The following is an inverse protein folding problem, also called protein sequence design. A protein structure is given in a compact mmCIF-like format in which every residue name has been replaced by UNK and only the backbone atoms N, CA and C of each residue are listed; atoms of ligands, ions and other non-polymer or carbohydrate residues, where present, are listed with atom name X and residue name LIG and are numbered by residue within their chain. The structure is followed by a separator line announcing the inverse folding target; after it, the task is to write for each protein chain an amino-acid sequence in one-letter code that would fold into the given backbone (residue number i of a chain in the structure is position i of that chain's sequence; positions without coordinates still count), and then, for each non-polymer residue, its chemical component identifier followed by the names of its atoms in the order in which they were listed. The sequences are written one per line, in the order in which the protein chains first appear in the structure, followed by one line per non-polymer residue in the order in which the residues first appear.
data_IF_463454964926
#
_entry.id   IF_463454964926
#
_cell.length_a   1.000
_cell.length_b   1.000
_cell.length_c   1.000
_cell.angle_alpha   90.00
_cell.angle_beta   90.00
_cell.angle_gamma   90.00
#
_symmetry.space_group_name_H-M   'P 1'
#
loop_
_entity.id
_entity.type
_entity.pdbx_description
1 polymer ?
#
# COMPACT_ATOMS: atom_id res chain seq x y z
N UNK A 1 -21.39 -29.29 -1.57
CA UNK A 1 -20.26 -28.18 -1.91
C UNK A 1 -19.83 -27.09 -0.87
N UNK A 2 -18.82 -27.72 -0.77
CA UNK A 2 -18.01 -26.44 -0.08
C UNK A 2 -17.21 -25.83 -1.30
N UNK A 3 -17.72 -24.33 -0.66
CA UNK A 3 -16.78 -23.34 -1.12
C UNK A 3 -15.84 -22.48 -0.17
N UNK A 4 -14.26 -23.47 -1.06
CA UNK A 4 -13.36 -22.72 -0.06
C UNK A 4 -12.76 -21.61 -0.99
N UNK A 5 -13.28 -20.35 0.21
CA UNK A 5 -12.83 -19.28 0.09
C UNK A 5 -11.30 -19.28 -0.06
N UNK A 6 -10.60 -19.13 -0.91
CA UNK A 6 -8.78 -19.04 -1.15
C UNK A 6 -8.69 -17.48 -0.47
N UNK A 7 -9.27 -17.25 0.54
CA UNK A 7 -8.18 -16.08 1.49
C UNK A 7 -6.67 -16.23 1.38
N UNK A 8 -6.66 -15.58 0.39
CA UNK A 8 -5.05 -15.04 0.27
C UNK A 8 -4.93 -14.35 1.30
N UNK A 9 -4.36 -14.98 1.94
CA UNK A 9 -3.69 -14.44 3.74
C UNK A 9 -2.58 -13.78 3.65
N UNK A 10 -3.20 -12.12 3.61
CA UNK A 10 -2.39 -11.06 3.54
C UNK A 10 -1.57 -11.56 5.07
N UNK A 11 -0.12 -11.08 4.36
CA UNK A 11 0.43 -11.31 6.06
C UNK A 11 0.92 -10.66 6.64
N UNK A 12 0.75 -11.11 8.35
CA UNK A 12 0.46 -10.01 9.50
C UNK A 12 2.29 -8.87 9.52
N UNK A 13 1.40 -7.68 9.68
CA UNK A 13 1.92 -6.81 10.00
C UNK A 13 3.45 -6.61 10.52
N UNK A 14 3.45 -7.66 11.66
CA UNK A 14 4.22 -8.19 12.26
C UNK A 14 5.39 -9.25 11.61
N UNK A 15 5.30 -9.77 10.77
CA UNK A 15 6.13 -10.90 9.87
C UNK A 15 6.38 -9.87 8.72
N UNK A 16 5.65 -9.11 8.21
CA UNK A 16 6.31 -8.23 7.16
C UNK A 16 7.38 -6.84 7.83
N UNK A 17 7.33 -6.85 8.85
CA UNK A 17 8.35 -5.82 9.39
C UNK A 17 9.49 -6.67 10.18
N UNK A 18 9.31 -7.79 10.81
CA UNK A 18 10.66 -8.53 11.04
C UNK A 18 11.29 -9.21 9.67
N UNK A 19 10.65 -9.60 8.57
CA UNK A 19 11.66 -9.80 7.34
C UNK A 19 11.98 -8.06 7.07
N UNK A 20 11.18 -6.76 6.64
CA UNK A 20 12.10 -5.72 6.32
C UNK A 20 13.35 -5.21 7.66
N UNK A 21 13.42 -6.10 9.08
CA UNK A 21 14.09 -5.81 9.64
C UNK A 21 15.63 -6.94 9.32
N UNK A 22 15.11 -7.94 8.80
CA UNK A 22 16.19 -9.36 8.26
C UNK A 22 16.77 -8.55 6.77
N UNK A 23 16.31 -7.24 6.34
CA UNK A 23 16.77 -6.81 4.71
C UNK A 23 17.40 -5.70 5.13
N UNK A 24 17.43 -5.02 6.37
CA UNK A 24 18.32 -3.65 7.13
C UNK A 24 17.59 -2.70 6.74
N UNK A 25 16.34 -2.78 6.67
CA UNK A 25 15.22 -1.38 5.79
C UNK A 25 15.25 -0.83 7.33
N UNK A 26 15.64 0.19 7.30
CA UNK A 26 15.21 1.48 8.50
C UNK A 26 13.60 0.96 9.08
N UNK A 27 13.50 1.53 10.14
CA UNK A 27 12.11 1.83 10.61
C UNK A 27 10.91 2.85 10.19
N UNK A 28 12.00 3.93 10.04
CA UNK A 28 10.92 5.20 9.08
C UNK A 28 10.71 4.42 7.52
N UNK A 29 11.44 3.49 6.72
CA UNK A 29 11.06 3.07 5.27
C UNK A 29 9.73 2.23 5.81
N UNK A 30 9.76 1.49 6.88
CA UNK A 30 9.05 0.43 7.24
C UNK A 30 8.01 0.65 7.50
N UNK A 31 8.08 2.10 8.35
CA UNK A 31 6.67 3.05 8.47
C UNK A 31 5.92 3.67 7.36
N UNK A 32 6.75 4.28 6.56
CA UNK A 32 6.45 4.45 4.99
C UNK A 32 5.68 3.17 4.07
N UNK A 33 5.85 2.19 4.12
CA UNK A 33 5.44 0.89 3.70
C UNK A 33 4.28 0.41 4.58
N UNK A 34 4.05 0.99 5.61
CA UNK A 34 2.70 0.76 6.66
C UNK A 34 1.76 1.97 6.25
N UNK A 35 2.14 2.76 6.34
CA UNK A 35 1.46 3.88 5.26
C UNK A 35 0.81 3.69 3.80
N UNK A 36 1.35 2.86 3.35
CA UNK A 36 1.45 2.31 1.78
C UNK A 36 0.03 1.19 1.97
N UNK A 37 0.32 0.58 2.67
CA UNK A 37 -0.80 -0.96 3.01
C UNK A 37 -2.07 0.06 3.45
N UNK A 38 -2.20 1.25 4.99
CA UNK A 38 -3.41 1.29 5.20
C UNK A 38 -4.02 2.62 4.15
N UNK A 39 -2.99 3.09 3.20
CA UNK A 39 -4.38 3.69 2.22
C UNK A 39 -4.67 3.00 1.44
N UNK A 40 -4.07 1.91 1.01
CA UNK A 40 -4.66 0.38 0.05
C UNK A 40 -6.31 0.26 0.67
N UNK A 41 -5.46 -0.23 2.00
CA UNK A 41 -7.03 -0.20 2.94
C UNK A 41 -8.15 0.73 3.20
N UNK A 42 -7.65 1.75 3.42
CA UNK A 42 -8.64 2.88 2.89
C UNK A 42 -9.40 3.07 1.24
N UNK A 43 -8.57 2.75 0.50
CA UNK A 43 -9.38 2.51 -0.71
C UNK A 43 -9.94 1.42 -1.30
N UNK A 44 -9.68 0.63 -0.72
CA UNK A 44 -10.91 -0.68 -0.57
C UNK A 44 -12.04 -0.48 0.27
N UNK A 45 -12.38 0.05 1.18
CA UNK A 45 -12.98 0.04 2.35
C UNK A 45 -14.02 1.45 1.70
N UNK A 46 -13.22 2.81 1.37
CA UNK A 46 -14.17 3.70 0.03
C UNK A 46 -15.05 2.72 -0.76
N UNK A 47 -14.66 2.07 -1.87
CA UNK A 47 -14.83 1.69 -2.78
C UNK A 47 -16.13 0.71 -2.29
N UNK A 48 -15.84 -0.24 -1.99
CA UNK A 48 -16.96 -1.21 -0.71
C UNK A 48 -18.09 -0.34 -0.67
N UNK A 49 -17.76 0.53 0.35
CA UNK A 49 -19.05 1.60 0.81
C UNK A 49 -19.98 1.71 -0.01
N UNK A 50 -18.98 2.89 -1.09
CA UNK A 50 -19.86 3.70 -2.04
C UNK A 50 -20.70 2.75 -2.76
N UNK A 51 -20.00 1.45 -3.26
CA UNK A 51 -20.65 0.57 -4.09
C UNK A 51 -22.10 -0.28 -3.23
N UNK A 52 -21.77 -0.17 -2.14
CA UNK A 52 -23.29 -0.76 -1.22
C UNK A 52 -24.22 -0.02 -0.97
N UNK A 53 -23.63 1.69 -0.99
CA UNK A 53 -24.59 2.70 -0.70
C UNK A 53 -25.21 2.97 -2.03
N UNK A 54 -24.73 2.97 -3.10
CA UNK A 54 -25.20 3.23 -4.42
C UNK A 54 -24.96 2.46 -5.52
N UNK A 55 -25.30 1.28 -5.45
CA UNK A 55 -24.87 -0.21 -6.31
C UNK A 55 -25.09 0.81 -8.16
N UNK A 56 -26.08 1.83 -8.26
CA UNK A 56 -26.24 1.82 -9.45
C UNK A 56 -24.92 3.04 -10.25
N UNK A 57 -24.71 3.77 -8.81
CA UNK A 57 -23.53 4.07 -9.31
C UNK A 57 -21.76 3.33 -9.79
N UNK A 58 -21.75 1.87 -10.23
CA UNK A 58 -21.11 1.07 -10.08
C UNK A 58 -20.48 1.55 -11.65
N UNK A 59 -21.62 1.93 -12.45
CA UNK A 59 -21.36 1.84 -13.72
C UNK A 59 -21.64 3.46 -14.32
N UNK A 60 -21.56 4.53 -13.72
CA UNK A 60 -20.95 5.92 -13.68
C UNK A 60 -19.62 6.29 -13.88
N UNK A 61 -19.54 6.31 -14.85
CA UNK A 61 -18.37 6.95 -15.57
C UNK A 61 -18.25 8.35 -15.33
N UNK A 62 -17.00 9.00 -14.42
CA UNK A 62 -16.93 10.14 -14.29
C UNK A 62 -17.58 10.65 -12.74
N UNK A 63 -18.07 10.12 -11.95
CA UNK A 63 -18.46 10.04 -10.61
C UNK A 63 -17.85 10.51 -9.50
N UNK A 64 -17.92 10.36 -8.47
CA UNK A 64 -16.87 11.26 -7.33
C UNK A 64 -15.81 9.52 -7.48
N UNK A 65 -16.25 8.15 -7.41
CA UNK A 65 -15.71 7.08 -7.74
C UNK A 65 -14.11 7.06 -8.49
N UNK A 66 -14.40 8.00 -9.50
CA UNK A 66 -13.31 8.01 -10.23
C UNK A 66 -12.21 9.50 -9.80
N UNK A 67 -12.81 10.08 -9.85
CA UNK A 67 -11.88 11.60 -8.66
C UNK A 67 -10.77 10.63 -7.88
N UNK A 68 -12.10 9.76 -6.71
CA UNK A 68 -11.23 9.32 -5.55
C UNK A 68 -10.29 8.41 -6.17
N UNK A 69 -10.49 7.30 -6.99
CA UNK A 69 -9.95 6.37 -7.09
C UNK A 69 -8.37 7.23 -8.28
N UNK A 70 -8.63 8.25 -8.88
CA UNK A 70 -7.22 9.40 -9.47
C UNK A 70 -6.47 9.91 -8.18
N UNK A 71 -7.24 10.05 -7.46
CA UNK A 71 -6.93 11.04 -5.81
C UNK A 71 -5.99 10.20 -5.44
N UNK A 72 -6.33 9.01 -5.14
CA UNK A 72 -5.54 7.82 -4.24
C UNK A 72 -4.45 6.76 -5.06
N UNK A 73 -4.54 6.76 -6.75
CA UNK A 73 -3.71 6.62 -6.85
C UNK A 73 -2.04 7.57 -7.33
N UNK A 74 -2.73 8.88 -7.21
CA UNK A 74 -1.51 10.17 -6.93
C UNK A 74 -0.69 10.18 -5.71
N UNK A 75 -1.52 9.68 -4.83
CA UNK A 75 -1.46 9.60 -3.40
C UNK A 75 -0.21 8.24 -2.93
N UNK A 76 -0.44 7.29 -3.74
CA UNK A 76 0.26 5.97 -3.68
C UNK A 76 1.23 6.04 -4.67
N UNK A 77 1.47 6.69 -5.41
CA UNK A 77 2.24 6.80 -6.51
C UNK A 77 3.94 7.68 -5.94
N UNK A 78 3.52 8.47 -5.20
CA UNK A 78 4.02 9.67 -4.59
C UNK A 78 4.89 9.26 -3.29
N UNK A 79 4.22 7.99 -2.51
CA UNK A 79 4.67 7.47 -1.62
C UNK A 79 5.32 6.26 -1.91
N UNK A 80 5.00 5.58 -2.91
CA UNK A 80 6.05 4.08 -3.21
C UNK A 80 7.36 4.90 -3.80
N UNK A 81 7.70 6.62 -4.44
CA UNK A 81 8.56 7.09 -4.96
C UNK A 81 9.46 7.79 -3.73
N UNK A 82 8.60 7.79 -2.47
CA UNK A 82 9.73 8.44 -1.13
C UNK A 82 10.10 6.91 -0.96
N UNK A 83 9.45 5.82 -0.98
CA UNK A 83 9.77 4.51 -0.08
C UNK A 83 11.41 4.35 -0.94
N UNK A 84 11.10 4.27 -2.24
CA UNK A 84 11.77 3.97 -3.10
C UNK A 84 13.53 5.21 -2.79
N UNK A 85 13.02 5.91 -2.55
CA UNK A 85 14.31 6.87 -2.80
C UNK A 85 15.04 6.75 -1.57
N UNK A 86 14.01 6.03 -0.23
CA UNK A 86 14.91 6.28 1.26
C UNK A 86 15.36 4.55 0.83
N UNK A 87 14.85 3.67 0.31
CA UNK A 87 16.11 2.51 0.00
C UNK A 87 16.79 2.79 -0.74
N UNK A 88 16.71 3.60 -1.69
CA UNK A 88 18.27 3.95 -2.70
C UNK A 88 19.26 4.90 -1.51
N UNK A 89 19.02 5.99 -0.96
CA UNK A 89 19.72 6.56 -0.35
C UNK A 89 20.47 5.86 1.13
N UNK A 90 19.46 4.41 1.69
CA UNK A 90 20.23 3.74 2.14
C UNK A 90 20.99 2.69 1.73
N UNK A 91 21.07 1.83 0.35
CA UNK A 91 22.21 1.28 -0.53
C UNK A 91 23.37 2.10 -0.57
N UNK A 92 22.78 3.41 -0.85
CA UNK A 92 24.27 4.26 -1.10
C UNK A 92 25.13 4.80 0.35
N UNK A 93 24.53 4.38 1.18
CA UNK A 93 25.41 4.69 2.18
C UNK A 93 25.79 3.39 2.97
N UNK A 94 25.56 2.43 2.42
CA UNK A 94 25.84 1.24 3.01
C UNK A 94 26.85 0.73 1.71
N UNK A 95 27.29 1.03 0.58
CA UNK A 95 28.16 0.92 -0.05
C UNK A 95 29.52 1.71 0.39
N UNK A 96 29.37 2.89 0.88
CA UNK A 96 30.51 3.42 1.19
C UNK A 96 31.15 3.24 2.90
N UNK A 97 30.78 2.38 3.68
CA UNK A 97 31.51 1.41 4.81
C UNK A 97 32.28 0.57 4.43
N UNK A 98 33.13 0.31 2.75
CA UNK A 98 33.55 -0.44 2.52
C UNK A 98 34.98 0.63 2.25
N UNK A 99 35.50 0.20 3.82
CA UNK A 99 37.26 1.13 4.00
C UNK A 99 38.13 0.01 4.50
#
# INVERSE_FOLDING_TARGET
MEHVENRVSVPDFAYLSKQAASIGISWQTQNLIKCYAVLDDMFGYVVDTILSVYPESADMQGGMLDDFKKAHSIAEKELMKLIATMMEQKLSESDFEEI
#
